data_IF_213508367924
#
_entry.id   IF_213508367924
#
_cell.length_a   1.000
_cell.length_b   1.000
_cell.length_c   1.000
_cell.angle_alpha   90.00
_cell.angle_beta   90.00
_cell.angle_gamma   90.00
#
_symmetry.space_group_name_H-M   'P 1'
#
loop_
_entity.id
_entity.type
_entity.pdbx_description
1 polymer ?
#
# COMPACT_ATOMS: atom_id res chain seq x y z
N UNK A 1 20.85 32.95 45.36
CA UNK A 1 19.66 32.82 44.65
C UNK A 1 19.57 31.54 43.98
N UNK A 2 19.82 30.36 43.79
CA UNK A 2 20.67 29.54 42.81
C UNK A 2 19.80 28.08 42.93
N UNK A 3 18.93 28.02 43.48
CA UNK A 3 18.14 27.00 43.89
C UNK A 3 16.75 26.86 42.96
N UNK A 4 16.62 27.44 43.18
CA UNK A 4 14.82 28.03 41.87
C UNK A 4 15.46 27.65 40.61
N UNK A 5 16.43 28.02 40.18
CA UNK A 5 16.78 28.12 38.21
C UNK A 5 16.75 26.43 37.99
N UNK A 6 17.09 25.73 38.96
CA UNK A 6 17.35 24.30 38.62
C UNK A 6 16.16 23.47 38.67
N UNK A 7 15.06 23.42 39.11
CA UNK A 7 13.93 22.87 38.97
C UNK A 7 13.26 23.39 37.85
N UNK A 8 13.18 24.77 37.52
CA UNK A 8 12.38 25.44 36.20
C UNK A 8 13.17 24.28 35.04
N UNK A 9 14.02 24.61 34.79
CA UNK A 9 14.51 23.87 33.68
C UNK A 9 14.56 22.23 33.97
N UNK A 10 14.49 21.62 34.95
CA UNK A 10 13.65 20.16 34.73
C UNK A 10 12.61 20.06 34.18
N UNK A 11 11.35 20.90 34.65
CA UNK A 11 10.42 21.33 34.02
C UNK A 11 9.63 21.07 32.66
N UNK A 12 10.90 22.26 31.90
CA UNK A 12 10.84 22.04 30.39
C UNK A 12 10.74 20.80 29.78
N UNK A 13 12.11 19.50 30.05
CA UNK A 13 12.47 18.80 29.84
C UNK A 13 11.08 17.62 29.64
N UNK A 14 10.18 17.67 30.56
CA UNK A 14 8.93 16.95 30.41
C UNK A 14 7.65 17.25 29.41
N UNK A 15 7.82 18.58 29.23
CA UNK A 15 6.61 18.82 28.05
C UNK A 15 7.32 18.19 26.60
N UNK A 16 8.65 18.23 26.27
CA UNK A 16 9.11 17.95 24.66
C UNK A 16 8.65 16.43 24.69
N UNK A 17 7.55 15.88 25.39
CA UNK A 17 7.32 14.27 24.11
C UNK A 17 7.20 14.38 23.06
N UNK A 18 8.74 14.61 22.29
CA UNK A 18 8.50 14.66 20.51
C UNK A 18 7.73 13.28 20.43
N UNK A 19 6.74 13.42 19.57
CA UNK A 19 5.76 12.57 18.97
C UNK A 19 6.72 11.65 18.32
N UNK A 20 7.49 10.70 18.46
CA UNK A 20 7.88 10.06 17.75
C UNK A 20 7.00 9.88 16.56
N UNK A 21 7.12 10.27 15.44
CA UNK A 21 6.79 10.31 14.54
C UNK A 21 7.92 9.30 13.56
N UNK A 22 6.89 8.00 13.70
CA UNK A 22 7.62 6.43 13.37
C UNK A 22 8.04 7.32 11.73
N UNK A 23 9.47 7.12 11.38
CA UNK A 23 10.04 6.85 10.09
C UNK A 23 8.84 6.63 9.34
N UNK A 24 8.04 7.11 8.20
CA UNK A 24 7.46 6.80 7.04
C UNK A 24 8.59 6.89 6.10
N UNK A 25 9.44 5.70 5.92
CA UNK A 25 10.81 5.72 4.69
C UNK A 25 9.81 5.71 3.48
N UNK A 26 10.13 6.75 3.00
CA UNK A 26 9.64 7.73 1.54
C UNK A 26 10.26 6.91 0.57
N UNK A 27 9.50 5.81 0.60
CA UNK A 27 9.67 4.66 -0.97
C UNK A 27 9.43 5.74 -2.28
N UNK A 28 10.51 6.94 -2.25
CA UNK A 28 10.66 7.65 -3.53
C UNK A 28 11.29 7.04 -4.60
N UNK A 29 10.51 5.22 -5.02
CA UNK A 29 10.68 4.64 -5.61
C UNK A 29 9.71 4.89 -7.06
N UNK A 30 9.88 4.39 -8.18
CA UNK A 30 9.03 4.49 -9.12
C UNK A 30 7.59 3.46 -8.78
N UNK A 31 6.58 3.58 -8.83
CA UNK A 31 5.55 3.02 -8.04
C UNK A 31 5.08 1.86 -8.65
N UNK A 32 5.26 0.17 -8.33
CA UNK A 32 5.39 -0.62 -8.84
C UNK A 32 4.47 -2.02 -7.85
N UNK A 33 3.49 -2.58 -8.76
CA UNK A 33 2.54 -3.68 -8.09
C UNK A 33 2.66 -4.55 -9.45
N UNK A 34 2.15 -5.92 -8.82
CA UNK A 34 1.36 -6.41 -9.60
C UNK A 34 0.32 -7.34 -9.09
N UNK A 35 -0.78 -7.57 -9.69
CA UNK A 35 -2.30 -7.92 -9.10
C UNK A 35 -2.59 -8.78 -10.59
N UNK A 36 -3.51 -10.31 -9.88
CA UNK A 36 -3.88 -11.27 -10.19
C UNK A 36 -5.31 -11.74 -9.59
N UNK A 37 -6.32 -11.55 -10.46
CA UNK A 37 -6.82 -12.99 -10.23
C UNK A 37 -7.34 -13.70 -11.57
N UNK A 38 -8.08 -14.81 -10.35
CA UNK A 38 -8.90 -15.63 -11.40
C UNK A 38 -10.09 -16.30 -10.86
N UNK A 39 -11.22 -17.02 -11.76
CA UNK A 39 -11.97 -17.58 -11.49
C UNK A 39 -12.54 -18.60 -12.65
N UNK A 40 -12.62 -19.73 -11.71
CA UNK A 40 -12.64 -21.12 -12.35
C UNK A 40 -13.81 -21.85 -11.67
N UNK A 41 -15.48 -21.49 -12.04
CA UNK A 41 -16.55 -22.02 -11.27
C UNK A 41 -17.01 -22.97 -12.53
N UNK A 42 -17.05 -24.51 -12.41
CA UNK A 42 -17.77 -25.37 -13.47
C UNK A 42 -19.31 -25.52 -12.72
N UNK A 43 -20.00 -24.90 -12.15
CA UNK A 43 -21.29 -24.85 -11.77
C UNK A 43 -22.27 -23.52 -12.22
N UNK A 44 -21.78 -22.51 -12.57
CA UNK A 44 -21.94 -21.65 -12.97
C UNK A 44 -21.35 -21.46 -14.45
N UNK A 45 -20.29 -22.25 -14.89
CA UNK A 45 -19.56 -22.08 -15.85
C UNK A 45 -18.63 -20.49 -16.13
N UNK A 46 -18.11 -20.00 -14.93
CA UNK A 46 -17.61 -18.62 -14.84
C UNK A 46 -16.23 -19.02 -14.75
N UNK A 47 -15.36 -18.73 -15.82
CA UNK A 47 -14.26 -18.77 -16.20
C UNK A 47 -13.43 -16.97 -16.70
N UNK A 48 -12.71 -16.83 -15.68
CA UNK A 48 -11.88 -15.34 -16.13
C UNK A 48 -10.85 -15.02 -15.63
N UNK A 49 -10.06 -14.27 -15.79
CA UNK A 49 -8.89 -14.12 -15.46
C UNK A 49 -8.61 -12.80 -15.43
N UNK A 50 -7.65 -12.27 -14.32
CA UNK A 50 -7.23 -10.72 -14.54
C UNK A 50 -5.88 -10.62 -14.44
N UNK A 51 -4.67 -10.07 -15.44
CA UNK A 51 -3.24 -9.92 -14.96
C UNK A 51 -3.35 -8.21 -15.23
N UNK A 52 -2.70 -7.67 -14.02
CA UNK A 52 -2.16 -6.48 -14.25
C UNK A 52 -0.71 -6.22 -13.02
N UNK A 53 0.04 -5.62 -13.95
CA UNK A 53 1.30 -5.38 -13.42
C UNK A 53 1.60 -3.57 -13.71
N UNK A 54 2.21 -2.77 -12.53
CA UNK A 54 2.49 -1.63 -12.68
C UNK A 54 4.42 -1.07 -12.52
N UNK A 55 4.57 -0.13 -13.74
CA UNK A 55 6.23 -0.50 -13.74
C UNK A 55 6.47 1.28 -13.65
N UNK A 56 6.46 1.99 -12.30
CA UNK A 56 6.08 3.35 -12.73
C UNK A 56 5.08 4.27 -13.30
N UNK A 57 5.49 4.37 -14.41
CA UNK A 57 4.12 5.14 -14.74
C UNK A 57 3.70 4.25 -16.00
N UNK A 58 4.10 3.09 -15.89
CA UNK A 58 3.89 2.17 -17.18
C UNK A 58 2.61 1.09 -16.56
N UNK A 59 1.21 0.87 -16.98
CA UNK A 59 0.55 -0.05 -16.72
C UNK A 59 0.17 -1.22 -17.42
N UNK A 60 0.53 -2.44 -17.15
CA UNK A 60 0.30 -3.16 -18.45
C UNK A 60 -0.61 -4.59 -17.56
N UNK A 61 -1.23 -5.29 -18.64
CA UNK A 61 -2.56 -6.66 -18.29
C UNK A 61 -2.93 -6.78 -19.28
N UNK A 62 -4.04 -7.62 -18.85
CA UNK A 62 -4.69 -8.86 -19.77
C UNK A 62 -5.73 -9.24 -18.58
N UNK A 63 -7.01 -9.46 -19.91
CA UNK A 63 -8.43 -9.77 -19.18
C UNK A 63 -8.61 -10.60 -19.93
N UNK A 64 -9.28 -12.04 -19.76
CA UNK A 64 -9.50 -12.93 -20.05
C UNK A 64 -11.25 -13.32 -19.75
N UNK A 65 -11.88 -13.79 -20.66
CA UNK A 65 -13.36 -13.72 -20.49
C UNK A 65 -13.86 -15.10 -21.08
N UNK A 66 -14.53 -16.14 -20.90
CA UNK A 66 -15.27 -17.60 -21.11
C UNK A 66 -16.70 -16.64 -21.25
N UNK A 67 -17.07 -16.69 -22.74
CA UNK A 67 -18.23 -16.29 -22.91
C UNK A 67 -18.98 -17.33 -22.69
N UNK A 68 -21.31 -17.33 -22.63
CA UNK A 68 -21.53 -18.34 -22.88
C UNK A 68 -21.74 -18.73 -24.39
N UNK A 69 -21.66 -18.15 -25.32
CA UNK A 69 -21.13 -18.95 -26.41
C UNK A 69 -19.56 -19.60 -26.80
N UNK A 70 -19.17 -19.78 -26.10
CA UNK A 70 -17.96 -20.47 -26.04
C UNK A 70 -17.10 -19.62 -26.54
N UNK A 71 -16.86 -18.07 -26.85
CA UNK A 71 -15.99 -17.43 -27.48
C UNK A 71 -14.79 -16.89 -25.86
N UNK A 72 -13.41 -16.92 -26.40
CA UNK A 72 -12.68 -16.38 -25.45
C UNK A 72 -12.13 -15.06 -25.91
N UNK A 73 -12.31 -13.78 -24.59
CA UNK A 73 -11.63 -12.56 -24.91
C UNK A 73 -10.38 -12.16 -24.16
#
# INVERSE_FOLDING_TARGET
MNSFLFVLVLSVCATISVCDHGDHEDHDGPAHYQFDYSVHDPHTGDIKQQHETRDGHVVKGFYSLHEPDGTKR
#
